data_IF_601568757773
#
_entry.id   IF_601568757773
#
_cell.length_a   1.000
_cell.length_b   1.000
_cell.length_c   1.000
_cell.angle_alpha   90.00
_cell.angle_beta   90.00
_cell.angle_gamma   90.00
#
_symmetry.space_group_name_H-M   'P 1'
#
loop_
_entity.id
_entity.type
_entity.pdbx_description
1 polymer ?
#
# COMPACT_ATOMS: atom_id res chain seq x y z
N UNK A 1 23.11 -3.38 -27.87
CA UNK A 1 23.03 -2.21 -28.14
C UNK A 1 21.48 -1.77 -28.34
N UNK A 2 21.24 -1.22 -27.81
CA UNK A 2 19.55 -0.62 -27.42
C UNK A 2 19.76 0.45 -28.42
N UNK A 3 18.49 0.11 -29.24
CA UNK A 3 17.96 0.85 -30.39
C UNK A 3 17.53 2.15 -29.70
N UNK A 4 18.25 3.47 -30.36
CA UNK A 4 17.30 4.72 -30.51
C UNK A 4 16.25 4.92 -30.42
N UNK A 5 15.35 4.00 -30.92
CA UNK A 5 13.92 3.74 -31.37
C UNK A 5 13.51 3.36 -30.11
N UNK A 6 13.72 2.32 -29.19
CA UNK A 6 13.39 1.90 -27.82
C UNK A 6 12.88 3.03 -26.76
N UNK A 7 13.84 3.86 -26.73
CA UNK A 7 13.67 5.17 -26.03
C UNK A 7 12.49 5.95 -25.94
N UNK A 8 12.70 6.34 -27.44
CA UNK A 8 11.66 7.35 -27.91
C UNK A 8 9.97 6.58 -27.98
N UNK A 9 9.53 5.23 -28.17
CA UNK A 9 8.85 4.75 -27.83
C UNK A 9 8.22 4.30 -26.26
N UNK A 10 9.52 4.25 -25.07
CA UNK A 10 9.40 4.44 -23.79
C UNK A 10 8.43 5.54 -23.66
N UNK A 11 9.25 6.76 -23.58
CA UNK A 11 8.93 7.97 -23.47
C UNK A 11 7.50 8.15 -24.06
N UNK A 12 6.97 7.74 -25.33
CA UNK A 12 5.67 7.75 -25.75
C UNK A 12 4.79 7.22 -24.87
N UNK A 13 5.11 5.90 -24.48
CA UNK A 13 4.22 5.22 -23.74
C UNK A 13 3.87 5.33 -22.53
N UNK A 14 4.90 6.14 -21.87
CA UNK A 14 4.08 6.72 -20.21
C UNK A 14 3.31 8.16 -20.52
N UNK A 15 3.25 9.05 -21.43
CA UNK A 15 2.84 10.30 -22.03
C UNK A 15 1.37 9.57 -22.43
N UNK A 16 1.22 9.23 -22.89
CA UNK A 16 0.30 8.14 -23.17
C UNK A 16 -0.93 8.17 -22.08
N UNK A 17 -0.86 7.76 -21.00
CA UNK A 17 -1.26 7.95 -20.18
C UNK A 17 -1.55 9.26 -19.23
N UNK A 18 -3.27 9.71 -18.61
CA UNK A 18 -3.39 10.54 -18.15
C UNK A 18 -2.43 11.01 -16.98
N UNK A 19 -2.46 12.28 -16.73
CA UNK A 19 -1.82 13.19 -15.81
C UNK A 19 -2.47 12.67 -14.31
N UNK A 20 -3.58 12.30 -13.92
CA UNK A 20 -4.12 11.63 -12.64
C UNK A 20 -3.82 10.46 -12.44
N UNK A 21 -3.72 9.75 -13.40
CA UNK A 21 -3.60 8.04 -13.37
C UNK A 21 -2.05 8.10 -13.13
N UNK A 22 -1.11 8.78 -13.97
CA UNK A 22 0.50 8.79 -13.48
C UNK A 22 0.59 9.20 -12.41
N UNK A 23 0.14 10.18 -11.73
CA UNK A 23 0.06 10.36 -9.85
C UNK A 23 -0.10 9.33 -9.12
N UNK A 24 -1.35 8.60 -9.74
CA UNK A 24 -1.93 7.47 -8.77
C UNK A 24 -0.34 6.32 -9.12
N UNK A 25 -0.03 6.23 -10.25
CA UNK A 25 0.74 4.68 -10.07
C UNK A 25 2.05 5.50 -9.10
N UNK A 26 2.84 6.48 -9.65
CA UNK A 26 3.56 6.91 -8.24
C UNK A 26 3.56 6.91 -6.84
N UNK A 27 2.40 6.98 -6.49
CA UNK A 27 1.99 7.12 -5.37
C UNK A 27 1.78 5.75 -4.67
N UNK A 28 0.99 4.94 -5.51
CA UNK A 28 0.93 3.68 -5.24
C UNK A 28 2.47 2.78 -5.34
N UNK A 29 3.37 3.47 -6.27
CA UNK A 29 4.90 2.58 -6.30
C UNK A 29 5.21 3.17 -5.21
N UNK A 30 5.40 3.85 -4.32
CA UNK A 30 6.06 4.95 -2.82
C UNK A 30 5.64 4.12 -1.99
N UNK A 31 4.28 3.99 -1.86
CA UNK A 31 3.74 3.12 -1.08
C UNK A 31 3.67 1.94 -0.51
N UNK A 32 3.58 1.36 -1.69
CA UNK A 32 4.30 0.01 -2.27
C UNK A 32 5.65 -0.41 -1.54
N UNK A 33 6.54 0.06 -1.95
CA UNK A 33 8.01 -0.02 -1.32
C UNK A 33 8.00 0.52 0.31
N UNK A 34 7.66 1.41 0.61
CA UNK A 34 7.72 1.50 2.18
C UNK A 34 7.03 0.36 2.65
N UNK A 35 5.86 -0.36 2.52
CA UNK A 35 5.44 -1.47 2.98
C UNK A 35 5.96 -2.74 2.67
N UNK A 36 6.84 -2.98 1.33
CA UNK A 36 7.64 -3.95 1.46
C UNK A 36 8.38 -4.09 2.48
N UNK A 37 9.71 -2.73 2.58
CA UNK A 37 10.44 -2.72 3.94
C UNK A 37 9.67 -2.90 4.96
N UNK A 38 8.79 -2.65 5.35
CA UNK A 38 8.50 -2.75 6.64
C UNK A 38 7.62 -4.12 7.30
N UNK A 39 7.09 -4.87 5.92
CA UNK A 39 6.49 -6.08 6.44
C UNK A 39 8.10 -7.11 6.34
N UNK A 40 9.13 -6.95 5.56
CA UNK A 40 10.44 -7.79 6.23
C UNK A 40 11.43 -6.93 7.24
N UNK A 41 11.20 -5.94 7.33
CA UNK A 41 12.22 -5.26 9.00
C UNK A 41 11.40 -5.29 9.86
N UNK A 42 10.07 -5.55 10.07
CA UNK A 42 9.42 -5.69 11.61
C UNK A 42 9.46 -7.02 11.54
N UNK A 43 9.73 -8.04 11.02
CA UNK A 43 9.97 -9.51 11.23
C UNK A 43 11.41 -9.16 12.54
N UNK A 44 12.77 -8.95 11.62
CA UNK A 44 13.49 -9.00 11.97
C UNK A 44 13.70 -7.60 13.25
N UNK A 45 13.26 -6.85 13.68
CA UNK A 45 13.77 -5.89 14.19
C UNK A 45 12.93 -6.76 15.68
N UNK A 46 11.54 -6.91 15.33
CA UNK A 46 10.92 -7.15 16.83
C UNK A 46 10.90 -8.77 16.94
N UNK A 47 11.80 -9.70 16.48
CA UNK A 47 12.68 -11.07 16.67
C UNK A 47 14.32 -10.22 17.62
N UNK A 48 15.06 -9.33 17.00
CA UNK A 48 16.06 -8.91 17.67
C UNK A 48 15.40 -8.00 19.17
N UNK A 49 14.68 -7.26 19.31
CA UNK A 49 14.18 -7.00 20.59
C UNK A 49 13.90 -8.08 21.35
N UNK A 50 13.54 -9.42 21.33
CA UNK A 50 13.26 -10.32 22.12
C UNK A 50 11.36 -11.05 21.95
N UNK A 51 10.91 -10.56 21.03
CA UNK A 51 9.08 -11.26 20.83
C UNK A 51 9.47 -12.49 20.41
N UNK A 52 8.79 -13.63 20.25
CA UNK A 52 8.81 -14.99 20.30
C UNK A 52 7.87 -15.00 18.67
N UNK A 53 8.92 -15.63 17.76
CA UNK A 53 8.35 -15.91 16.55
C UNK A 53 6.18 -16.00 16.49
N UNK A 54 6.14 -16.25 17.36
CA UNK A 54 4.90 -17.06 18.18
C UNK A 54 4.16 -15.42 17.96
N UNK A 55 4.56 -14.31 18.85
CA UNK A 55 4.04 -13.02 18.96
C UNK A 55 4.57 -12.28 17.72
N UNK A 56 5.05 -12.59 16.95
CA UNK A 56 5.63 -12.04 15.48
C UNK A 56 4.18 -12.07 14.71
N UNK A 57 4.00 -13.61 14.85
CA UNK A 57 2.82 -14.08 13.95
C UNK A 57 1.48 -13.49 13.95
N UNK A 58 1.34 -13.82 15.33
CA UNK A 58 0.24 -13.27 16.02
C UNK A 58 -0.52 -12.07 15.57
N UNK A 59 1.09 -10.84 16.11
CA UNK A 59 0.39 -9.33 15.59
C UNK A 59 0.33 -9.47 13.59
N UNK A 60 1.18 -10.31 12.85
CA UNK A 60 0.52 -10.28 11.33
C UNK A 60 -1.00 -10.76 11.03
N UNK A 61 -1.06 -11.56 12.35
CA UNK A 61 -3.09 -12.42 11.88
C UNK A 61 -3.63 -11.76 12.49
N UNK A 62 -3.11 -10.94 13.46
CA UNK A 62 -4.42 -9.82 13.69
C UNK A 62 -4.60 -8.91 12.73
N UNK A 63 -3.55 -8.07 12.62
CA UNK A 63 -3.50 -7.03 10.96
C UNK A 63 -4.29 -7.50 9.88
N UNK A 64 -4.28 -9.08 9.71
CA UNK A 64 -5.10 -9.21 8.43
C UNK A 64 -6.32 -9.20 8.54
N UNK A 65 -6.59 -9.77 9.60
CA UNK A 65 -7.84 -9.80 10.10
C UNK A 65 -8.90 -8.42 10.21
N UNK A 66 -7.83 -7.84 10.95
CA UNK A 66 -8.31 -6.22 10.82
C UNK A 66 -8.38 -5.65 9.54
N UNK A 67 -7.50 -5.65 8.97
CA UNK A 67 -7.50 -5.34 7.48
C UNK A 67 -8.50 -6.14 6.01
N UNK A 68 -8.99 -6.82 7.10
CA UNK A 68 -10.36 -7.56 6.07
C UNK A 68 -11.40 -6.77 6.55
N UNK A 69 -11.58 -6.96 7.79
CA UNK A 69 -12.77 -6.11 8.25
C UNK A 69 -13.18 -4.97 7.81
N UNK A 70 -12.11 -4.23 7.54
CA UNK A 70 -11.75 -2.35 7.67
C UNK A 70 -11.94 -2.73 5.75
N UNK A 71 -11.94 -3.27 5.06
CA UNK A 71 -11.77 -3.25 4.07
C UNK A 71 -13.38 -3.76 2.78
N UNK A 72 -14.00 -4.34 4.08
CA UNK A 72 -15.34 -4.34 3.88
C UNK A 72 -16.17 -3.16 4.08
N UNK A 73 -15.46 -2.81 5.32
CA UNK A 73 -16.59 -1.39 5.64
C UNK A 73 -16.18 -0.20 4.36
N UNK A 74 -14.70 0.17 3.94
CA UNK A 74 -14.11 0.58 3.10
C UNK A 74 -15.05 1.09 2.29
N UNK A 75 -15.34 -0.53 1.31
CA UNK A 75 -15.86 -0.95 0.27
C UNK A 75 -17.17 -0.49 -0.09
N UNK A 76 -17.85 -0.67 0.78
CA UNK A 76 -19.51 -0.28 1.25
C UNK A 76 -19.25 1.16 1.39
N UNK A 77 -18.87 1.76 2.17
CA UNK A 77 -18.24 3.42 2.26
C UNK A 77 -17.90 4.09 0.56
N UNK A 78 -17.57 3.54 -0.01
CA UNK A 78 -17.25 3.80 -1.81
C UNK A 78 -18.08 3.60 -2.50
N UNK A 79 -18.66 2.34 -2.61
CA UNK A 79 -19.54 2.16 -3.55
C UNK A 79 -20.99 3.26 -2.81
N UNK A 80 -21.44 3.34 -1.69
CA UNK A 80 -22.48 4.29 -1.49
C UNK A 80 -21.85 5.95 -1.70
N UNK A 81 -21.05 6.00 -1.19
CA UNK A 81 -20.63 7.53 -1.42
C UNK A 81 -20.04 8.13 -2.54
N UNK A 82 -19.03 6.95 -3.57
CA UNK A 82 -18.24 7.45 -4.88
C UNK A 82 -16.82 8.64 -4.12
N UNK A 83 -17.00 8.60 -2.82
CA UNK A 83 -15.85 9.53 -2.08
C UNK A 83 -14.50 8.84 -1.33
N UNK A 84 -13.51 9.19 -2.31
CA UNK A 84 -12.05 8.58 -1.69
C UNK A 84 -11.02 9.27 -1.03
N UNK A 85 -11.36 10.78 -0.63
CA UNK A 85 -11.03 11.57 -0.11
C UNK A 85 -10.41 11.10 1.48
N UNK A 86 -11.60 10.58 1.90
CA UNK A 86 -11.83 10.67 3.65
C UNK A 86 -11.50 9.01 3.99
N UNK A 87 -11.55 8.17 3.13
CA UNK A 87 -10.91 6.95 3.53
C UNK A 87 -8.66 7.01 3.25
N UNK A 88 -8.52 7.88 2.22
CA UNK A 88 -7.07 8.05 1.67
C UNK A 88 -6.97 9.04 3.18
N UNK A 89 -7.28 9.94 3.64
CA UNK A 89 -6.85 10.81 4.62
C UNK A 89 -7.29 10.08 5.99
N UNK A 90 -7.80 9.74 6.34
CA UNK A 90 -7.88 8.18 7.62
C UNK A 90 -7.27 7.14 7.86
N UNK A 91 -6.86 6.44 6.20
CA UNK A 91 -5.91 5.67 6.34
C UNK A 91 -4.21 5.92 6.66
N UNK A 92 -4.05 7.23 6.16
CA UNK A 92 -2.58 8.77 5.91
C UNK A 92 -2.78 8.74 7.80
N UNK A 93 -3.61 8.94 8.33
CA UNK A 93 -3.48 9.19 9.67
C UNK A 93 -3.60 7.56 11.00
N UNK A 94 -3.75 6.83 10.53
CA UNK A 94 -4.09 5.60 11.09
C UNK A 94 -2.69 4.76 10.57
N UNK A 95 -1.75 5.40 9.45
CA UNK A 95 -0.92 4.85 8.87
C UNK A 95 0.66 5.33 10.24
N UNK A 96 0.29 6.92 10.27
CA UNK A 96 1.21 7.74 11.05
C UNK A 96 1.34 6.84 12.65
N UNK A 97 -0.10 6.95 13.45
CA UNK A 97 -0.67 6.25 14.46
C UNK A 97 0.45 4.83 14.61
N UNK A 98 0.11 3.97 13.32
CA UNK A 98 0.75 2.72 13.87
C UNK A 98 2.39 2.65 13.52
N UNK A 99 2.95 3.68 12.96
CA UNK A 99 3.79 3.88 12.72
C UNK A 99 4.69 4.46 13.91
N UNK A 100 4.50 4.92 15.15
CA UNK A 100 4.06 5.76 16.12
C UNK A 100 4.31 4.72 17.34
N UNK A 101 3.38 3.92 16.89
CA UNK A 101 3.09 2.64 17.92
C UNK A 101 4.10 1.37 18.07
N UNK A 102 4.50 1.30 16.94
CA UNK A 102 5.41 0.04 16.44
C UNK A 102 7.03 0.65 16.99
N UNK A 103 7.37 2.26 16.50
CA UNK A 103 8.68 2.85 16.71
C UNK A 103 8.69 2.94 18.04
N UNK A 104 8.19 3.08 19.17
CA UNK A 104 7.94 3.04 21.02
C UNK A 104 7.59 1.21 21.25
N UNK A 105 7.46 0.41 20.45
CA UNK A 105 6.95 -0.69 21.62
C UNK A 105 8.10 -2.04 21.29
N UNK A 106 8.03 -1.89 22.71
CA UNK A 106 9.39 -2.90 23.45
C UNK A 106 8.69 -3.93 24.34
N UNK A 107 7.28 -4.46 24.25
CA UNK A 107 6.65 -5.36 23.95
C UNK A 107 5.42 -5.50 23.67
N UNK A 108 4.79 -7.22 23.91
CA UNK A 108 4.47 -7.79 22.52
C UNK A 108 2.66 -6.79 22.61
N UNK A 109 2.48 -6.13 23.59
CA UNK A 109 1.08 -5.59 23.87
C UNK A 109 0.82 -4.26 22.98
N UNK A 110 1.97 -3.64 23.06
CA UNK A 110 1.94 -2.29 22.06
C UNK A 110 2.40 -2.78 20.15
N UNK A 111 3.03 -3.72 20.41
CA UNK A 111 3.01 -4.36 18.98
C UNK A 111 1.68 -4.58 18.31
N UNK A 112 0.90 -5.80 19.21
CA UNK A 112 -0.31 -5.68 18.60
C UNK A 112 -1.13 -4.66 18.29
N UNK A 113 -0.95 -3.83 19.15
CA UNK A 113 -1.77 -2.71 18.69
C UNK A 113 -1.30 -1.99 17.19
N UNK A 114 0.30 -1.81 17.35
CA UNK A 114 0.86 -1.11 15.83
C UNK A 114 0.59 -2.01 15.11
N UNK A 115 0.70 -3.19 15.21
CA UNK A 115 0.15 -4.42 13.72
C UNK A 115 -1.60 -4.16 13.62
N UNK A 116 -2.33 -3.57 14.48
CA UNK A 116 -3.84 -3.63 14.26
C UNK A 116 -3.92 -2.65 13.76
N UNK A 117 -3.46 -0.90 13.76
CA UNK A 117 -3.48 0.06 13.26
C UNK A 117 -2.95 -0.41 11.70
N UNK A 118 -1.52 -0.96 11.63
CA UNK A 118 -1.46 -1.26 10.05
C UNK A 118 -2.04 -2.06 9.21
N UNK A 119 -2.79 -2.87 9.74
CA UNK A 119 -3.66 -3.73 9.14
C UNK A 119 -5.04 -2.91 8.66
N UNK A 120 -5.68 -1.97 9.44
CA UNK A 120 -6.80 -0.61 9.62
C UNK A 120 -6.53 -0.25 8.48
N UNK A 121 -5.27 0.52 8.44
CA UNK A 121 -4.49 1.66 7.04
C UNK A 121 -5.04 0.65 6.20
N UNK A 122 -3.77 -0.32 5.99
CA UNK A 122 -3.91 -0.74 4.84
C UNK A 122 -5.61 -1.09 4.08
N UNK A 123 -6.23 -1.73 4.67
CA UNK A 123 -7.68 -2.06 4.39
C UNK A 123 -8.46 -0.95 4.09
N UNK A 124 -8.03 -0.07 4.53
CA UNK A 124 -8.74 1.61 4.70
C UNK A 124 -8.19 1.87 2.98
N UNK A 125 -6.68 1.95 3.03
CA UNK A 125 -6.14 2.48 1.58
C UNK A 125 -6.41 1.86 0.34
N UNK A 126 -6.06 0.49 0.33
CA UNK A 126 -5.85 0.13 -1.02
C UNK A 126 -7.48 -0.17 -1.30
N UNK A 127 -8.24 -0.16 -0.87
CA UNK A 127 -9.85 -0.11 -1.68
C UNK A 127 -10.14 1.60 -2.60
N UNK A 128 -9.51 2.39 -1.67
CA UNK A 128 -9.47 3.59 -1.90
C UNK A 128 -8.92 3.99 -3.24
N UNK A 129 -7.63 3.77 -2.83
CA UNK A 129 -6.88 3.76 -4.21
C UNK A 129 -7.19 2.73 -5.94
N UNK A 130 -7.75 1.97 -5.52
CA UNK A 130 -8.20 0.96 -6.59
C UNK A 130 -9.36 1.68 -7.03
N UNK A 131 -10.42 1.95 -6.26
CA UNK A 131 -11.61 2.81 -6.49
C UNK A 131 -11.36 3.85 -7.20
N UNK A 132 -10.36 4.67 -7.30
CA UNK A 132 -9.95 5.79 -7.92
C UNK A 132 -9.64 5.80 -9.15
N UNK A 133 -9.15 4.16 -9.57
CA UNK A 133 -8.21 3.79 -10.88
C UNK A 133 -9.37 4.35 -12.20
N UNK A 134 -10.49 3.85 -12.15
CA UNK A 134 -11.75 3.86 -13.06
C UNK A 134 -11.88 5.36 -13.39
N UNK A 135 -11.88 5.97 -12.50
CA UNK A 135 -12.00 7.78 -12.71
C UNK A 135 -11.37 8.45 -13.13
N UNK A 136 -9.70 7.69 -13.11
CA UNK A 136 -8.79 8.65 -13.83
C UNK A 136 -8.38 8.07 -15.35
N UNK A 137 -8.98 7.16 -15.43
CA UNK A 137 -8.65 6.03 -16.67
C UNK A 137 -8.62 6.64 -18.41
N UNK A 138 -9.80 7.43 -18.45
CA UNK A 138 -10.21 7.79 -19.59
C UNK A 138 -9.19 8.77 -20.02
N UNK A 139 -9.11 8.36 -21.48
CA UNK A 139 -9.90 7.54 -22.11
C UNK A 139 -9.16 6.15 -22.51
N UNK A 140 -8.12 5.90 -21.64
CA UNK A 140 -7.65 4.59 -21.90
C UNK A 140 -8.41 3.61 -21.24
N UNK A 141 -8.38 2.16 -21.89
CA UNK A 141 -8.81 1.17 -21.45
C UNK A 141 -8.57 0.63 -19.77
N UNK A 142 -9.67 0.42 -18.88
CA UNK A 142 -9.38 0.19 -17.71
C UNK A 142 -8.56 -0.63 -17.15
N UNK A 143 -8.49 -2.13 -18.07
CA UNK A 143 -7.89 -2.62 -17.84
C UNK A 143 -6.22 -2.70 -18.10
N UNK A 144 -5.58 -1.45 -19.02
CA UNK A 144 -4.15 -0.75 -19.07
C UNK A 144 -4.34 -0.18 -18.24
N UNK A 145 -4.81 0.66 -17.89
CA UNK A 145 -4.27 1.38 -16.36
C UNK A 145 -4.37 0.49 -14.95
N UNK A 146 -5.45 -0.24 -14.78
CA UNK A 146 -5.27 -1.30 -13.73
C UNK A 146 -4.04 -2.30 -14.21
N UNK A 147 -3.17 -2.69 -15.03
CA UNK A 147 -2.40 -3.33 -14.96
C UNK A 147 -0.93 -2.51 -14.93
N UNK A 148 -1.12 -0.84 -15.30
CA UNK A 148 0.07 -0.32 -14.83
C UNK A 148 0.32 0.13 -13.02
N UNK A 149 -0.82 0.20 -12.91
CA UNK A 149 -1.30 0.19 -11.15
C UNK A 149 -0.11 -0.67 -10.34
N UNK A 150 -1.12 -1.80 -10.80
CA UNK A 150 -0.60 -3.28 -10.26
C UNK A 150 1.15 -3.55 -10.55
N UNK A 151 1.10 -3.25 -11.71
CA UNK A 151 2.86 -3.67 -12.20
C UNK A 151 3.60 -2.79 -11.61
N UNK A 152 3.18 -1.26 -10.95
CA UNK A 152 4.21 -0.29 -10.30
C UNK A 152 3.71 -0.96 -8.55
N UNK A 153 2.84 -1.43 -8.01
CA UNK A 153 3.01 -1.64 -6.98
C UNK A 153 3.77 -2.99 -6.65
N UNK A 154 3.69 -4.14 -6.98
CA UNK A 154 4.60 -5.19 -7.36
C UNK A 154 5.65 -4.82 -7.38
N UNK A 155 6.86 -3.80 -8.52
CA UNK A 155 7.69 -3.16 -8.33
C UNK A 155 8.14 -2.26 -6.79
N UNK A 156 7.40 -1.79 -6.99
CA UNK A 156 7.56 -1.30 -5.32
C UNK A 156 7.79 -2.04 -4.15
N UNK A 157 6.59 -3.23 -4.03
CA UNK A 157 7.31 -4.52 -2.75
C UNK A 157 8.45 -5.30 -3.01
N UNK A 158 8.66 -5.59 -4.07
CA UNK A 158 9.86 -5.80 -4.38
C UNK A 158 11.15 -5.08 -4.27
N UNK A 159 11.16 -4.35 -4.63
CA UNK A 159 12.50 -2.94 -4.30
C UNK A 159 12.39 -2.30 -3.05
N UNK A 160 11.36 -2.24 -1.95
CA UNK A 160 11.13 -2.31 -0.89
C UNK A 160 11.60 -3.44 0.15
N UNK A 161 11.50 -4.75 -0.10
CA UNK A 161 11.90 -5.59 0.36
C UNK A 161 13.57 -6.17 0.10
N UNK A 162 13.87 -5.81 -1.12
CA UNK A 162 15.11 -5.77 -1.55
C UNK A 162 16.15 -4.84 -0.71
N UNK A 163 15.92 -3.52 -0.86
CA UNK A 163 16.47 -2.66 -0.27
C UNK A 163 16.65 -2.14 1.21
N UNK A 164 15.57 -3.25 2.19
CA UNK A 164 15.45 -3.08 3.81
C UNK A 164 16.10 -4.01 4.46
#
# INVERSE_FOLDING_TARGET
>A
MISPNSLQISKNWWIQFPYHLRLITKIRFFAAFGAGGVIYLTSLIFNNLGLSATDIGLGFTISAIIGTVTRLFTGNYLNKTGKIQFPIITSSILSIAASLCLIFSRDTFLYIIGQSLVGAAAGIYWPAAEFGVPYFCHPIETRKAYALVRSSEALGIFLGVFLG
#
